data_IF_042671387009
#
_entry.id   IF_042671387009
#
_cell.length_a   1.000
_cell.length_b   1.000
_cell.length_c   1.000
_cell.angle_alpha   90.00
_cell.angle_beta   90.00
_cell.angle_gamma   90.00
#
_symmetry.space_group_name_H-M   'P 1'
#
loop_
_entity.id
_entity.type
_entity.pdbx_description
1 polymer ?
#
# COMPACT_ATOMS: atom_id res chain seq x y z
N UNK A 1 -12.59 29.73 -9.34
CA UNK A 1 -13.49 31.36 -8.62
C UNK A 1 -13.63 30.19 -7.13
N UNK A 2 -12.97 31.30 -6.72
CA UNK A 2 -12.71 31.40 -5.09
C UNK A 2 -14.07 31.50 -4.54
N UNK A 3 -15.30 30.60 -4.52
CA UNK A 3 -16.80 31.02 -3.60
C UNK A 3 -16.56 31.32 -2.01
N UNK A 4 -15.73 32.44 -1.88
CA UNK A 4 -15.83 32.88 -0.67
C UNK A 4 -16.34 33.97 -0.19
N UNK A 5 -17.84 34.44 0.61
CA UNK A 5 -18.09 34.80 1.16
C UNK A 5 -17.67 36.48 1.42
N UNK A 6 -17.63 37.48 0.80
CA UNK A 6 -17.38 38.79 0.75
C UNK A 6 -18.12 39.76 1.28
N UNK A 7 -19.42 39.40 0.93
CA UNK A 7 -20.00 40.52 1.45
C UNK A 7 -21.33 40.02 1.74
N UNK A 8 -21.69 38.97 2.79
CA UNK A 8 -22.63 38.73 3.21
C UNK A 8 -23.96 38.74 2.19
N UNK A 9 -24.01 38.49 1.50
CA UNK A 9 -25.66 37.95 0.31
C UNK A 9 -25.32 36.44 0.67
N UNK A 10 -24.77 35.69 0.82
CA UNK A 10 -24.55 34.42 1.06
C UNK A 10 -25.85 33.76 1.60
N UNK A 11 -26.39 34.01 2.91
CA UNK A 11 -27.12 33.15 3.58
C UNK A 11 -28.64 33.16 2.95
N UNK A 12 -29.06 33.55 1.76
CA UNK A 12 -30.34 33.87 1.05
C UNK A 12 -30.41 32.39 0.42
N UNK A 13 -29.30 31.80 -0.13
CA UNK A 13 -29.35 31.08 -0.84
C UNK A 13 -28.84 29.29 -0.16
N UNK A 14 -28.59 29.38 1.16
CA UNK A 14 -27.96 28.64 2.35
C UNK A 14 -28.24 27.52 2.37
N UNK A 15 -28.71 26.23 1.56
CA UNK A 15 -28.90 24.81 1.51
C UNK A 15 -29.23 24.80 3.19
N UNK A 16 -28.07 24.87 4.41
CA UNK A 16 -27.56 24.42 5.21
C UNK A 16 -27.12 25.60 6.33
N UNK A 17 -27.12 25.19 7.30
CA UNK A 17 -27.14 26.45 8.73
C UNK A 17 -25.54 26.66 8.55
N UNK A 18 -24.83 27.94 9.30
CA UNK A 18 -23.85 28.62 9.09
C UNK A 18 -22.76 27.23 9.38
N UNK A 19 -21.83 27.93 9.27
CA UNK A 19 -20.54 26.66 9.33
C UNK A 19 -20.41 26.64 10.90
N UNK A 20 -20.60 28.01 12.17
CA UNK A 20 -20.33 27.75 13.25
C UNK A 20 -21.21 26.89 13.77
N UNK A 21 -23.06 27.10 13.83
CA UNK A 21 -23.56 26.09 13.96
C UNK A 21 -23.79 24.46 13.40
N UNK A 22 -23.13 24.31 12.49
CA UNK A 22 -22.62 22.95 12.14
C UNK A 22 -21.88 22.58 12.58
N UNK A 23 -20.82 23.04 13.36
CA UNK A 23 -19.98 22.38 14.45
C UNK A 23 -19.99 22.57 15.70
N UNK A 24 -20.85 23.63 16.00
CA UNK A 24 -21.51 23.15 17.46
C UNK A 24 -22.48 22.29 17.65
N UNK A 25 -23.18 21.48 16.56
CA UNK A 25 -23.47 20.48 16.81
C UNK A 25 -23.08 18.86 16.89
N UNK A 26 -21.69 19.34 16.91
CA UNK A 26 -20.88 17.76 16.75
C UNK A 26 -20.03 18.09 18.10
N UNK A 27 -19.17 19.50 18.90
CA UNK A 27 -18.77 19.60 19.63
C UNK A 27 -19.61 21.11 20.06
N UNK A 28 -20.49 21.04 21.05
CA UNK A 28 -21.52 21.74 21.59
C UNK A 28 -19.85 22.88 23.15
N UNK A 29 -19.24 22.56 22.87
CA UNK A 29 -18.25 23.35 23.12
C UNK A 29 -17.48 24.05 22.67
N UNK A 30 -17.69 24.32 21.82
CA UNK A 30 -16.79 24.90 20.29
C UNK A 30 -17.40 26.66 20.31
N UNK A 31 -16.26 27.18 20.54
CA UNK A 31 -16.23 28.82 21.09
C UNK A 31 -15.33 29.31 19.23
N UNK A 32 -16.09 30.17 18.43
CA UNK A 32 -15.64 30.73 17.26
C UNK A 32 -14.52 31.74 17.52
N UNK A 33 -14.32 32.26 18.60
CA UNK A 33 -13.04 33.13 18.97
C UNK A 33 -11.86 32.21 18.78
N UNK A 34 -11.62 30.65 18.84
CA UNK A 34 -10.77 29.94 18.90
C UNK A 34 -10.19 30.10 16.77
N UNK A 35 -11.31 30.42 16.13
CA UNK A 35 -10.89 30.61 14.74
C UNK A 35 -9.89 32.03 14.59
N UNK A 36 -10.09 32.95 15.26
CA UNK A 36 -9.05 34.00 15.29
C UNK A 36 -7.76 33.86 15.48
N UNK A 37 -7.63 32.93 16.95
CA UNK A 37 -6.41 32.39 17.02
C UNK A 37 -5.93 31.38 16.20
N UNK A 38 -6.53 30.25 15.69
CA UNK A 38 -5.82 29.72 14.69
C UNK A 38 -5.33 30.02 13.13
N UNK A 39 -6.29 31.45 12.82
CA UNK A 39 -6.19 32.17 11.76
C UNK A 39 -4.58 33.07 12.11
N UNK A 40 -4.33 33.46 13.38
CA UNK A 40 -3.19 34.18 13.87
C UNK A 40 -1.82 33.33 13.68
N UNK A 41 -2.41 32.15 14.18
CA UNK A 41 -1.38 30.49 14.25
C UNK A 41 -1.05 30.74 12.60
N UNK A 42 -1.25 31.04 11.72
CA UNK A 42 -1.41 30.50 10.21
C UNK A 42 -1.18 31.71 9.35
N UNK A 43 -1.19 32.92 9.75
CA UNK A 43 -0.80 34.20 8.89
C UNK A 43 0.39 34.99 9.64
N UNK A 44 0.91 33.86 10.47
CA UNK A 44 2.88 34.08 10.31
C UNK A 44 3.67 33.28 9.45
N UNK A 45 4.09 34.27 8.53
CA UNK A 45 5.06 33.79 7.72
C UNK A 45 5.99 32.75 8.64
N UNK A 46 5.78 31.04 8.43
CA UNK A 46 6.72 30.45 8.56
C UNK A 46 7.87 30.80 8.03
N UNK A 47 9.10 30.48 8.46
CA UNK A 47 10.53 31.33 7.77
C UNK A 47 11.06 29.18 8.04
N UNK A 48 10.39 29.28 6.63
CA UNK A 48 10.42 28.15 5.80
C UNK A 48 12.07 27.82 5.75
N UNK A 49 13.65 28.83 5.97
CA UNK A 49 14.55 28.41 6.24
C UNK A 49 15.01 28.12 8.04
N UNK A 50 14.51 29.16 8.46
CA UNK A 50 14.52 29.07 10.14
C UNK A 50 14.14 27.62 10.50
N UNK A 51 12.57 27.05 9.99
CA UNK A 51 12.27 25.72 10.48
C UNK A 51 13.29 24.44 10.09
N UNK A 52 14.08 24.98 8.39
CA UNK A 52 14.82 23.62 8.08
C UNK A 52 16.16 24.17 9.41
N UNK A 53 16.40 25.12 10.23
CA UNK A 53 17.83 25.46 11.05
C UNK A 53 17.29 24.08 12.09
N UNK A 54 15.54 24.79 12.75
CA UNK A 54 15.20 24.10 14.18
C UNK A 54 15.55 22.72 14.02
N UNK A 55 14.72 21.77 12.76
CA UNK A 55 14.90 20.71 12.59
C UNK A 55 16.21 20.62 12.50
N UNK A 56 17.34 20.87 12.22
CA UNK A 56 18.88 20.83 12.22
C UNK A 56 18.92 20.29 13.65
N UNK A 57 18.32 21.51 14.58
CA UNK A 57 19.37 21.89 16.15
C UNK A 57 18.25 21.15 16.98
N UNK A 58 16.96 20.64 17.02
CA UNK A 58 16.71 20.51 17.55
C UNK A 58 17.49 19.09 18.87
N UNK A 59 17.82 19.42 20.06
CA UNK A 59 18.46 18.08 20.93
C UNK A 59 18.01 17.05 20.91
N UNK A 60 18.33 15.74 20.39
CA UNK A 60 18.57 14.54 20.26
C UNK A 60 18.41 13.78 21.75
N UNK A 61 18.19 14.07 22.78
CA UNK A 61 18.25 14.12 23.79
C UNK A 61 17.75 11.87 24.16
N UNK A 62 18.83 11.55 23.84
CA UNK A 62 18.60 10.03 24.01
C UNK A 62 19.75 9.13 23.12
N UNK A 63 20.88 9.71 22.62
CA UNK A 63 21.96 9.51 21.43
C UNK A 63 23.21 9.48 22.32
N UNK A 64 23.39 8.30 23.15
CA UNK A 64 25.07 7.79 23.40
C UNK A 64 25.38 7.57 21.92
N UNK A 65 26.82 8.33 21.63
CA UNK A 65 27.67 8.15 20.84
C UNK A 65 27.34 7.09 19.46
N UNK A 66 27.50 8.36 18.80
CA UNK A 66 28.90 7.59 17.34
C UNK A 66 28.25 6.95 16.13
N UNK A 67 27.92 7.46 15.14
CA UNK A 67 27.80 7.28 14.11
C UNK A 67 27.62 8.59 12.82
N UNK A 68 28.75 8.78 12.03
CA UNK A 68 28.25 9.93 11.27
C UNK A 68 27.30 9.31 10.26
N UNK A 69 26.66 10.38 9.81
CA UNK A 69 25.11 10.38 9.23
C UNK A 69 25.88 10.03 7.47
N UNK A 70 25.40 9.25 7.33
CA UNK A 70 25.86 8.62 6.08
C UNK A 70 25.62 8.99 4.40
N UNK A 71 26.18 9.54 3.36
CA UNK A 71 25.50 10.36 2.36
C UNK A 71 24.55 9.40 1.08
N UNK A 72 23.39 9.76 1.37
CA UNK A 72 22.67 9.26 -0.06
C UNK A 72 22.36 7.46 -0.26
N UNK A 73 21.34 7.49 1.11
CA UNK A 73 21.30 6.11 0.92
C UNK A 73 20.44 5.60 -0.20
N UNK A 74 20.87 4.80 -1.34
CA UNK A 74 19.91 4.13 -2.17
C UNK A 74 18.75 3.97 -1.94
N UNK A 75 17.91 3.29 -2.79
CA UNK A 75 16.43 2.58 -2.61
C UNK A 75 17.54 1.53 -2.27
N UNK A 76 16.88 0.59 -1.18
CA UNK A 76 17.15 -1.17 -0.82
C UNK A 76 17.31 -1.85 -2.04
N UNK A 77 18.42 -2.59 -2.16
CA UNK A 77 18.52 -3.73 -3.02
C UNK A 77 17.76 -4.48 -2.76
N UNK A 78 17.59 -5.85 -3.82
CA UNK A 78 16.50 -6.97 -3.20
C UNK A 78 17.45 -7.85 -2.15
N UNK A 79 18.34 -7.14 -1.79
CA UNK A 79 19.52 -8.00 -0.21
C UNK A 79 19.26 -7.19 0.44
N UNK A 80 19.00 -5.63 0.47
CA UNK A 80 19.24 -4.65 1.77
C UNK A 80 18.35 -5.27 3.05
N UNK A 81 19.46 -5.08 3.75
CA UNK A 81 19.06 -5.50 5.15
C UNK A 81 18.35 -4.28 6.14
N UNK A 82 17.17 -4.45 6.92
CA UNK A 82 16.48 -3.92 7.79
C UNK A 82 15.62 -4.33 9.27
N UNK A 83 16.23 -3.92 10.27
CA UNK A 83 15.79 -4.33 11.23
C UNK A 83 14.52 -3.58 11.38
N UNK A 84 13.36 -4.19 11.81
CA UNK A 84 11.85 -3.72 11.64
C UNK A 84 11.43 -3.89 13.30
N UNK A 85 10.72 -3.08 14.07
CA UNK A 85 10.06 -3.68 15.33
C UNK A 85 8.32 -3.47 15.02
N UNK A 86 7.78 -4.94 15.37
CA UNK A 86 6.46 -5.33 15.25
C UNK A 86 5.45 -4.04 15.84
N UNK A 87 5.63 -3.84 16.83
CA UNK A 87 4.29 -2.60 17.64
C UNK A 87 3.92 -1.35 17.14
N UNK A 88 6.11 -1.17 16.25
CA UNK A 88 6.29 0.43 15.71
C UNK A 88 5.21 0.26 14.28
N UNK A 89 5.48 -1.40 13.71
CA UNK A 89 5.10 -1.42 12.21
C UNK A 89 3.38 -0.98 12.77
N UNK A 90 2.63 -2.00 13.31
CA UNK A 90 1.42 -1.50 13.53
C UNK A 90 0.50 -0.30 13.94
N UNK A 91 1.60 0.55 14.51
CA UNK A 91 1.51 1.76 15.01
C UNK A 91 1.28 3.19 14.01
N UNK A 92 2.12 2.80 12.81
CA UNK A 92 2.26 3.22 11.33
C UNK A 92 0.65 3.08 10.85
N UNK A 93 -0.06 2.04 10.93
CA UNK A 93 -1.11 2.29 10.15
C UNK A 93 -2.07 3.13 10.00
N UNK A 94 -1.89 3.68 9.23
CA UNK A 94 -3.01 5.53 9.02
C UNK A 94 -1.84 6.02 9.16
N UNK A 95 -1.02 6.09 10.15
CA UNK A 95 -0.24 6.98 10.55
C UNK A 95 1.47 7.35 10.20
N UNK A 96 1.64 7.95 8.78
CA UNK A 96 3.08 7.68 8.68
C UNK A 96 3.92 9.06 9.23
N UNK A 97 4.73 8.59 9.34
CA UNK A 97 5.78 9.52 9.70
C UNK A 97 6.51 10.77 9.02
N UNK A 98 7.34 11.51 9.18
CA UNK A 98 8.63 12.26 8.23
C UNK A 98 9.00 11.69 7.22
N UNK A 99 10.06 10.80 8.15
CA UNK A 99 10.50 9.99 7.22
C UNK A 99 9.98 9.10 6.18
N UNK A 100 8.64 8.54 6.62
CA UNK A 100 7.86 7.99 5.06
C UNK A 100 7.60 9.05 4.27
N UNK A 101 7.23 10.05 4.71
CA UNK A 101 7.35 11.07 3.30
C UNK A 101 8.47 11.39 2.62
N UNK A 102 9.36 11.71 3.17
CA UNK A 102 10.80 11.58 2.80
C UNK A 102 11.22 10.24 1.67
N UNK A 103 10.80 9.16 2.27
CA UNK A 103 11.23 7.79 1.30
C UNK A 103 10.06 7.90 0.11
N UNK A 104 8.66 8.10 0.43
CA UNK A 104 7.71 8.08 -0.62
C UNK A 104 8.84 9.43 -1.70
N UNK A 105 8.73 10.18 -1.25
CA UNK A 105 9.65 11.15 -2.68
C UNK A 105 10.64 10.87 -3.13
N UNK A 106 11.62 10.02 -2.31
CA UNK A 106 12.79 9.15 -3.22
C UNK A 106 12.21 8.26 -4.06
N UNK A 107 11.46 7.36 -3.45
CA UNK A 107 10.77 6.08 -4.92
C UNK A 107 10.12 7.07 -5.93
N UNK A 108 9.41 7.98 -4.99
CA UNK A 108 8.75 8.90 -6.55
C UNK A 108 10.16 9.80 -7.67
N UNK A 109 11.17 9.86 -7.26
CA UNK A 109 12.13 10.46 -7.78
C UNK A 109 12.48 9.52 -9.05
N UNK A 110 12.41 8.65 -8.05
CA UNK A 110 13.50 7.10 -9.42
C UNK A 110 12.56 6.56 -10.21
N UNK A 111 11.05 6.73 -9.94
CA UNK A 111 10.42 6.04 -11.10
C UNK A 111 10.79 7.19 -12.67
N UNK A 112 11.31 6.84 -13.48
CA UNK A 112 11.46 7.57 -14.36
C UNK A 112 10.30 7.99 -15.31
N UNK A 113 10.54 9.22 -15.58
CA UNK A 113 9.26 10.65 -15.96
C UNK A 113 8.42 9.92 -16.64
N UNK A 114 8.87 8.78 -17.89
CA UNK A 114 8.22 8.80 -18.87
C UNK A 114 7.09 7.28 -18.17
N UNK A 115 7.06 6.81 -17.00
CA UNK A 115 6.18 5.84 -16.59
C UNK A 115 5.53 6.70 -15.84
N UNK A 116 6.21 7.99 -14.80
CA UNK A 116 4.90 8.39 -13.70
C UNK A 116 3.93 9.39 -14.72
N UNK A 117 4.48 9.97 -15.77
CA UNK A 117 3.54 10.63 -16.86
C UNK A 117 2.38 9.31 -17.26
N UNK A 118 2.69 8.99 -17.79
CA UNK A 118 1.96 7.36 -18.35
C UNK A 118 0.72 7.27 -17.19
N UNK A 119 1.61 6.68 -15.86
CA UNK A 119 0.68 6.71 -14.78
C UNK A 119 -0.22 7.06 -14.63
N UNK A 120 -0.44 8.57 -14.56
CA UNK A 120 -1.18 9.72 -14.16
C UNK A 120 -1.94 10.23 -15.56
N UNK A 121 -1.99 9.69 -16.52
CA UNK A 121 -2.55 10.01 -17.67
C UNK A 121 -3.48 8.92 -17.59
N UNK A 122 -5.11 9.59 -18.03
CA UNK A 122 -6.00 8.84 -18.54
C UNK A 122 -6.17 8.16 -19.71
N UNK A 123 -4.83 8.19 -20.17
CA UNK A 123 -5.11 7.21 -21.58
C UNK A 123 -3.80 6.38 -21.44
N UNK A 124 -3.15 6.22 -20.74
CA UNK A 124 -1.67 5.57 -20.53
C UNK A 124 -1.73 4.98 -19.39
N UNK A 125 -2.32 5.05 -18.48
CA UNK A 125 -2.45 4.62 -16.98
C UNK A 125 -2.82 2.89 -17.02
N UNK A 126 -3.58 2.63 -17.39
CA UNK A 126 -4.45 0.90 -17.91
C UNK A 126 -3.04 0.18 -18.70
N UNK A 127 -2.54 0.84 -19.42
CA UNK A 127 -1.06 0.11 -20.09
C UNK A 127 0.05 0.33 -19.72
N UNK A 128 0.38 1.03 -18.20
CA UNK A 128 1.48 1.11 -17.40
C UNK A 128 1.15 -0.23 -16.64
N UNK A 129 -0.12 -0.08 -15.73
CA UNK A 129 -0.16 -1.68 -15.70
C UNK A 129 0.00 -2.98 -16.48
N UNK A 130 -0.20 -3.11 -17.36
CA UNK A 130 -0.37 -3.84 -18.07
C UNK A 130 1.09 -4.08 -18.39
N UNK A 131 1.71 -3.34 -18.72
CA UNK A 131 3.29 -3.37 -18.99
C UNK A 131 3.90 -3.97 -17.59
N UNK A 132 3.28 -3.60 -16.77
CA UNK A 132 4.09 -4.12 -15.27
C UNK A 132 3.95 -5.93 -15.01
N UNK A 133 3.29 -6.38 -16.26
CA UNK A 133 2.67 -7.59 -16.27
C UNK A 133 3.75 -8.60 -17.37
N UNK A 134 4.20 -7.96 -18.29
CA UNK A 134 4.62 -8.34 -19.24
C UNK A 134 5.41 -9.26 -18.83
N UNK A 135 5.93 -10.49 -19.02
CA UNK A 135 7.08 -11.59 -18.67
C UNK A 135 8.23 -10.96 -19.72
N UNK A 136 9.31 -11.53 -19.03
CA UNK A 136 11.03 -11.15 -19.24
C UNK A 136 10.60 -12.75 -21.24
N UNK A 137 10.29 -13.29 -20.47
CA UNK A 137 10.17 -14.36 -21.59
C UNK A 137 9.15 -13.82 -22.68
N UNK A 138 9.99 -13.75 -23.86
CA UNK A 138 9.65 -13.44 -25.49
C UNK A 138 8.54 -14.30 -25.65
N UNK A 139 8.63 -15.36 -25.42
CA UNK A 139 7.13 -16.44 -26.11
C UNK A 139 5.79 -15.79 -25.26
N UNK A 140 6.13 -15.93 -23.62
CA UNK A 140 5.14 -15.37 -22.80
C UNK A 140 4.68 -13.78 -23.06
N UNK A 141 5.13 -12.88 -22.96
CA UNK A 141 5.23 -12.11 -23.63
C UNK A 141 4.31 -11.44 -24.64
N UNK A 142 4.88 -12.65 -25.82
CA UNK A 142 4.05 -12.05 -27.33
C UNK A 142 3.01 -12.94 -27.07
N UNK A 143 2.51 -13.74 -26.18
CA UNK A 143 1.03 -14.01 -25.67
C UNK A 143 0.58 -13.15 -24.87
N UNK A 144 0.70 -12.28 -23.92
CA UNK A 144 0.21 -11.05 -23.36
C UNK A 144 -0.15 -10.21 -23.85
N UNK A 145 0.53 -9.53 -24.75
CA UNK A 145 0.62 -8.35 -25.93
C UNK A 145 -1.11 -8.71 -26.93
N UNK A 146 -0.78 -9.62 -27.50
CA UNK A 146 -1.59 -10.70 -27.91
C UNK A 146 -2.91 -10.44 -27.60
N UNK A 147 -3.15 -10.94 -26.06
CA UNK A 147 -4.39 -10.87 -25.23
C UNK A 147 -4.52 -9.63 -25.07
N UNK A 148 -3.76 -8.44 -24.74
CA UNK A 148 -4.22 -7.31 -24.71
C UNK A 148 -4.96 -6.80 -26.00
N UNK A 149 -4.58 -6.54 -27.08
CA UNK A 149 -5.30 -7.03 -28.31
C UNK A 149 -6.48 -7.51 -28.80
N UNK A 150 -6.31 -8.49 -27.69
CA UNK A 150 -8.19 -8.78 -28.21
C UNK A 150 -8.79 -8.15 -27.29
N UNK A 151 -8.44 -7.59 -26.20
CA UNK A 151 -9.56 -7.70 -25.10
C UNK A 151 -9.42 -6.30 -24.47
N UNK A 152 -8.41 -5.69 -24.93
CA UNK A 152 -8.38 -4.15 -24.98
C UNK A 152 -7.76 -3.06 -25.86
N UNK A 153 -7.76 -3.69 -26.93
CA UNK A 153 -7.85 -3.16 -28.73
C UNK A 153 -6.07 -2.72 -28.53
N UNK A 154 -5.67 -2.73 -30.27
CA UNK A 154 -4.86 -2.47 -30.78
C UNK A 154 -3.64 -1.04 -30.39
N UNK A 155 -4.48 -0.11 -29.60
CA UNK A 155 -4.15 1.09 -29.20
C UNK A 155 -3.53 0.73 -27.69
N UNK A 156 -4.23 -0.41 -26.75
CA UNK A 156 -3.57 -0.33 -25.77
C UNK A 156 -2.39 -1.82 -25.61
N UNK A 157 -1.99 -2.16 -26.53
CA UNK A 157 -1.07 -2.71 -27.07
C UNK A 157 -0.18 -2.46 -27.71
N UNK A 158 -0.12 -1.30 -28.10
CA UNK A 158 0.81 -0.37 -28.69
C UNK A 158 1.12 0.73 -27.41
N UNK A 159 0.45 0.99 -27.07
CA UNK A 159 0.67 1.82 -25.47
C UNK A 159 1.90 0.47 -23.94
N UNK A 160 1.19 -0.47 -24.11
CA UNK A 160 1.71 -1.47 -23.40
C UNK A 160 3.18 -1.48 -23.80
N UNK A 161 3.41 -1.57 -25.29
CA UNK A 161 4.80 -2.18 -25.89
C UNK A 161 5.46 -0.73 -25.72
N UNK A 162 5.27 0.18 -25.98
CA UNK A 162 6.28 1.30 -25.85
C UNK A 162 6.49 1.90 -24.76
N UNK A 163 5.58 1.52 -23.35
CA UNK A 163 6.51 1.34 -22.35
C UNK A 163 7.58 0.41 -21.28
N UNK A 164 7.40 -0.54 -22.28
CA UNK A 164 8.25 -1.87 -21.87
C UNK A 164 9.36 -2.11 -21.66
N UNK A 165 10.46 -0.92 -22.25
CA UNK A 165 12.04 -0.39 -22.41
C UNK A 165 12.31 0.42 -20.91
N UNK A 166 10.85 1.27 -20.54
CA UNK A 166 11.40 1.87 -19.25
C UNK A 166 10.76 1.24 -18.25
N UNK A 167 9.93 -0.01 -18.50
CA UNK A 167 9.75 -0.98 -16.95
C UNK A 167 11.01 -1.76 -16.79
N UNK A 168 11.40 -2.25 -17.45
CA UNK A 168 12.64 -3.17 -17.50
C UNK A 168 13.72 -2.42 -16.64
N UNK A 169 13.90 -0.68 -16.58
CA UNK A 169 15.15 -0.45 -15.84
C UNK A 169 14.45 -0.20 -14.93
N UNK A 170 12.84 -0.64 -14.47
CA UNK A 170 12.70 0.10 -12.74
C UNK A 170 12.75 -0.87 -12.12
N UNK A 171 13.46 -0.64 -10.99
CA UNK A 171 14.10 -0.81 -9.45
C UNK A 171 12.27 -2.20 -8.49
N UNK A 172 12.78 -3.00 -8.61
CA UNK A 172 11.67 -3.88 -7.79
C UNK A 172 10.63 -2.65 -7.33
N UNK A 173 11.07 -2.33 -5.64
CA UNK A 173 10.60 -1.63 -5.11
C UNK A 173 9.35 -0.50 -5.74
N UNK A 174 9.79 0.03 -6.75
CA UNK A 174 9.49 1.05 -7.72
C UNK A 174 7.99 0.79 -8.39
N UNK A 175 7.59 -0.91 -8.36
CA UNK A 175 6.50 -1.55 -9.67
C UNK A 175 5.64 -0.88 -8.70
N UNK A 176 5.16 -1.53 -8.00
CA UNK A 176 4.01 -1.27 -7.01
C UNK A 176 3.50 -0.17 -6.47
N UNK A 177 4.63 1.09 -6.46
CA UNK A 177 4.21 2.20 -5.91
C UNK A 177 3.92 2.94 -7.34
N UNK A 178 4.68 2.74 -8.54
CA UNK A 178 3.95 2.82 -9.95
C UNK A 178 2.23 2.18 -10.31
N UNK A 179 2.24 1.23 -10.09
CA UNK A 179 0.84 0.82 -10.00
C UNK A 179 -0.27 1.55 -9.11
N UNK A 180 0.00 1.72 -7.63
CA UNK A 180 -0.98 2.77 -7.11
C UNK A 180 -0.48 4.40 -7.38
N UNK A 181 0.48 4.77 -8.48
CA UNK A 181 0.37 6.15 -8.87
C UNK A 181 -0.75 6.19 -9.89
N UNK A 182 -0.83 4.85 -10.80
CA UNK A 182 -1.81 4.52 -11.79
C UNK A 182 -3.25 4.84 -11.44
N UNK A 183 -4.00 4.11 -10.05
CA UNK A 183 -4.69 3.94 -9.70
C UNK A 183 -6.12 5.25 -10.24
N UNK A 184 -5.80 6.42 -9.44
CA UNK A 184 -5.97 7.61 -9.16
C UNK A 184 -7.03 8.21 -10.71
N UNK A 185 -6.11 7.65 -12.15
CA UNK A 185 -6.75 7.79 -13.35
C UNK A 185 -7.36 6.63 -13.80
N UNK A 186 -7.26 5.46 -13.38
CA UNK A 186 -7.81 4.37 -13.42
C UNK A 186 -9.28 4.09 -12.76
N UNK A 187 -9.59 5.00 -11.42
CA UNK A 187 -10.84 5.22 -11.43
C UNK A 187 -12.13 6.02 -11.64
N UNK A 188 -11.19 6.90 -13.13
CA UNK A 188 -12.11 7.83 -13.38
C UNK A 188 -13.00 7.15 -14.54
N UNK A 189 -12.36 6.08 -14.97
CA UNK A 189 -13.09 5.28 -16.03
C UNK A 189 -14.49 5.00 -15.76
N UNK A 190 -15.38 4.48 -17.34
CA UNK A 190 -16.50 3.87 -16.25
C UNK A 190 -16.36 2.79 -15.97
N UNK A 191 -17.31 2.00 -15.16
CA UNK A 191 -17.38 0.82 -14.57
C UNK A 191 -17.37 -0.23 -15.47
N UNK A 192 -17.62 -0.54 -16.96
CA UNK A 192 -17.56 -1.35 -17.64
C UNK A 192 -16.18 -1.78 -18.02
N UNK A 193 -15.67 -0.77 -18.04
CA UNK A 193 -14.00 -0.14 -18.35
C UNK A 193 -13.46 -0.69 -17.61
N UNK A 194 -13.49 -0.46 -16.26
CA UNK A 194 -12.87 -1.02 -15.25
C UNK A 194 -12.68 -2.70 -14.93
N UNK A 195 -14.24 -3.14 -14.75
CA UNK A 195 -14.31 -4.63 -14.94
C UNK A 195 -13.96 -5.52 -16.46
N UNK A 196 -13.57 -4.86 -17.68
CA UNK A 196 -13.31 -5.31 -18.60
C UNK A 196 -11.23 -5.14 -18.34
N UNK A 197 -11.18 -4.36 -17.68
CA UNK A 197 -9.68 -3.80 -17.33
C UNK A 197 -9.07 -4.94 -16.50
N UNK A 198 -10.16 -5.59 -15.23
CA UNK A 198 -9.85 -6.32 -14.16
C UNK A 198 -9.71 -7.94 -15.44
N UNK A 199 -10.51 -7.88 -16.05
CA UNK A 199 -10.81 -9.32 -16.69
C UNK A 199 -9.78 -9.59 -17.79
N UNK A 200 -8.99 -8.26 -17.91
CA UNK A 200 -7.62 -8.61 -19.16
C UNK A 200 -6.28 -8.47 -17.87
N UNK A 201 -6.50 -8.05 -16.95
CA UNK A 201 -5.28 -8.42 -15.72
C UNK A 201 -5.66 -9.53 -15.44
N UNK A 202 -6.48 -10.31 -15.05
CA UNK A 202 -6.70 -11.65 -14.91
C UNK A 202 -6.03 -12.61 -15.59
N UNK A 203 -6.63 -12.05 -17.19
CA UNK A 203 -5.70 -13.15 -18.40
C UNK A 203 -4.09 -13.04 -18.30
N UNK A 204 -3.90 -11.93 -18.40
CA UNK A 204 -2.34 -11.74 -18.19
C UNK A 204 -1.70 -12.49 -17.05
N UNK A 205 -1.95 -12.48 -16.01
CA UNK A 205 -1.39 -13.41 -15.17
C UNK A 205 -1.73 -14.71 -14.93
N UNK A 206 -2.73 -15.46 -15.90
CA UNK A 206 -2.58 -16.59 -16.10
C UNK A 206 -2.46 -17.08 -17.30
N UNK A 207 -1.76 -16.25 -18.08
CA UNK A 207 -1.19 -16.66 -19.46
C UNK A 207 0.30 -17.80 -19.90
N UNK A 208 0.83 -18.30 -18.39
CA UNK A 208 1.49 -18.78 -19.12
C UNK A 208 1.48 -19.86 -17.18
N UNK A 209 0.43 -19.89 -16.94
CA UNK A 209 -0.25 -21.15 -16.17
C UNK A 209 0.29 -21.09 -14.46
N UNK A 210 1.58 -20.08 -14.14
CA UNK A 210 1.83 -20.08 -13.04
C UNK A 210 1.34 -18.69 -12.17
N UNK A 211 1.86 -18.27 -11.15
CA UNK A 211 1.20 -17.02 -10.59
C UNK A 211 2.74 -16.75 -9.83
N UNK A 212 3.01 -15.79 -10.05
CA UNK A 212 4.11 -15.12 -8.81
C UNK A 212 3.76 -14.23 -8.31
N UNK A 213 4.20 -14.25 -6.96
CA UNK A 213 4.27 -13.14 -6.00
C UNK A 213 3.82 -11.90 -6.44
N UNK A 214 5.12 -11.33 -7.27
CA UNK A 214 4.47 -10.08 -7.94
C UNK A 214 3.00 -9.72 -8.20
N UNK A 215 3.04 -10.40 -9.31
CA UNK A 215 1.55 -10.60 -10.63
C UNK A 215 0.45 -11.15 -9.48
N UNK A 216 0.04 -11.60 -8.18
CA UNK A 216 -0.81 -11.81 -7.01
C UNK A 216 -0.85 -10.63 -6.62
N UNK A 217 0.65 -10.04 -6.14
CA UNK A 217 0.57 -8.88 -4.89
C UNK A 217 -0.33 -7.63 -6.04
N UNK A 218 0.16 -7.20 -7.35
CA UNK A 218 -0.16 -6.21 -8.45
C UNK A 218 -1.75 -6.32 -8.13
N UNK A 219 -2.70 -7.92 -8.64
CA UNK A 219 -3.91 -8.23 -9.02
C UNK A 219 -4.53 -7.26 -7.78
N UNK A 220 -4.45 -8.26 -6.46
CA UNK A 220 -4.56 -7.68 -5.35
C UNK A 220 -4.52 -5.92 -5.32
N UNK A 221 -3.92 -5.70 -5.13
CA UNK A 221 -3.41 -4.23 -4.83
C UNK A 221 -4.71 -3.37 -6.00
N UNK A 222 -4.83 -3.67 -7.39
CA UNK A 222 -5.35 -3.16 -7.83
C UNK A 222 -6.69 -3.88 -7.68
N UNK A 223 -7.26 -4.54 -7.83
CA UNK A 223 -8.76 -5.55 -7.08
C UNK A 223 -9.11 -4.85 -6.05
N UNK A 224 -8.66 -4.52 -4.50
CA UNK A 224 -8.91 -3.72 -3.59
C UNK A 224 -9.69 -2.48 -3.96
N UNK A 225 -8.43 -1.73 -4.73
CA UNK A 225 -8.79 -0.39 -5.02
C UNK A 225 -10.12 -0.12 -6.32
N UNK A 226 -10.14 -1.01 -7.10
CA UNK A 226 -11.30 -1.33 -8.19
C UNK A 226 -12.52 -1.47 -7.46
N UNK A 227 -12.80 -2.35 -6.81
CA UNK A 227 -13.61 -2.77 -5.50
C UNK A 227 -14.22 -1.33 -4.79
N UNK A 228 -13.01 -0.81 -3.77
CA UNK A 228 -13.29 0.24 -3.26
C UNK A 228 -13.92 1.68 -4.17
N UNK A 229 -13.72 1.85 -5.36
CA UNK A 229 -14.12 2.65 -6.25
C UNK A 229 -15.67 2.14 -7.13
N UNK A 230 -15.80 0.95 -7.01
CA UNK A 230 -17.11 0.22 -7.31
C UNK A 230 -18.18 0.39 -6.25
N UNK A 231 -17.76 0.04 -4.69
CA UNK A 231 -18.38 0.24 -3.96
C UNK A 231 -17.85 0.80 -2.73
N UNK A 232 -18.26 1.82 -2.60
CA UNK A 232 -17.35 2.36 -1.35
C UNK A 232 -18.24 2.46 0.06
N UNK A 233 -18.97 1.97 0.17
CA UNK A 233 -19.48 1.64 1.44
C UNK A 233 -19.37 0.30 2.09
N UNK A 234 -18.92 -0.51 1.44
CA UNK A 234 -18.53 -1.79 1.21
C UNK A 234 -17.07 -2.16 2.25
N UNK A 235 -16.50 -0.77 1.55
CA UNK A 235 -14.97 -0.79 2.63
C UNK A 235 -14.55 -0.57 3.54
N UNK A 236 -15.77 0.35 4.02
CA UNK A 236 -15.31 1.06 5.23
C UNK A 236 -16.08 0.04 6.99
N UNK A 237 -16.35 -1.21 6.39
CA UNK A 237 -17.04 -1.40 7.60
C UNK A 237 -15.87 -2.01 8.46
N UNK A 238 -15.24 -1.67 9.79
CA UNK A 238 -14.93 -2.55 10.90
C UNK A 238 -15.68 -3.94 10.75
N UNK A 239 -15.07 -4.66 10.96
CA UNK A 239 -15.28 -6.08 11.35
C UNK A 239 -15.82 -6.48 12.58
N UNK A 240 -15.87 -7.75 12.75
CA UNK A 240 -16.74 -8.25 13.93
C UNK A 240 -16.15 -10.05 14.52
N UNK A 241 -15.23 -10.25 13.32
CA UNK A 241 -14.88 -11.51 13.71
C UNK A 241 -13.62 -11.42 14.49
N UNK A 242 -13.31 -12.93 15.49
CA UNK A 242 -12.42 -12.52 16.68
C UNK A 242 -11.18 -13.57 15.66
N UNK A 243 -9.88 -13.69 15.82
CA UNK A 243 -8.84 -14.08 15.38
C UNK A 243 -8.74 -15.82 15.56
N UNK A 244 -9.55 -16.05 16.61
CA UNK A 244 -9.46 -17.76 17.02
C UNK A 244 -10.70 -18.15 15.76
N UNK A 245 -11.68 -17.41 15.29
CA UNK A 245 -12.99 -17.40 15.00
C UNK A 245 -12.01 -17.74 13.00
N UNK A 246 -10.68 -17.11 12.44
CA UNK A 246 -10.16 -17.23 10.97
C UNK A 246 -8.88 -17.81 11.20
N UNK A 247 -8.96 -19.39 12.12
CA UNK A 247 -7.63 -20.03 12.42
C UNK A 247 -7.08 -20.50 11.18
N UNK A 248 -7.61 -20.93 10.52
CA UNK A 248 -7.30 -21.64 8.89
C UNK A 248 -7.21 -20.44 7.66
N UNK A 249 -7.48 -19.29 8.47
CA UNK A 249 -7.26 -18.14 7.08
C UNK A 249 -5.93 -17.94 7.74
N UNK A 250 -5.55 -18.00 8.96
CA UNK A 250 -4.26 -16.70 9.71
C UNK A 250 -3.25 -18.43 9.37
N UNK A 251 -3.55 -19.44 9.41
CA UNK A 251 -2.78 -20.07 9.11
C UNK A 251 -2.25 -20.45 7.66
N UNK A 252 -2.93 -20.32 6.64
CA UNK A 252 -2.59 -20.24 5.30
C UNK A 252 -1.92 -18.83 4.66
N UNK A 253 -2.54 -17.85 5.45
CA UNK A 253 -1.67 -16.37 5.72
C UNK A 253 -0.44 -16.92 6.29
N UNK A 254 0.02 -17.14 7.00
CA UNK A 254 1.41 -17.23 7.39
C UNK A 254 2.23 -18.17 6.86
N UNK A 255 1.48 -19.02 6.40
CA UNK A 255 2.56 -20.41 5.32
C UNK A 255 2.84 -19.58 4.34
N UNK A 256 2.19 -19.11 3.55
CA UNK A 256 2.68 -17.77 1.94
C UNK A 256 3.61 -17.29 2.56
N UNK A 257 3.65 -16.15 3.71
CA UNK A 257 4.07 -15.21 4.10
C UNK A 257 5.83 -16.04 4.15
N UNK A 258 5.65 -17.12 4.97
CA UNK A 258 6.85 -17.74 5.34
C UNK A 258 7.28 -17.95 4.12
N UNK A 259 6.21 -18.61 3.69
CA UNK A 259 7.22 -19.50 2.04
C UNK A 259 7.98 -18.02 1.23
N UNK A 260 7.53 -17.09 0.72
CA UNK A 260 7.89 -16.40 -0.09
C UNK A 260 8.90 -15.11 0.94
N UNK A 261 9.48 -15.30 2.41
CA UNK A 261 10.32 -14.84 2.68
C UNK A 261 11.75 -15.26 3.17
N UNK A 262 11.33 -16.57 2.89
CA UNK A 262 12.85 -17.41 3.00
C UNK A 262 13.24 -18.24 2.43
N UNK A 263 14.21 -18.13 1.36
CA UNK A 263 15.05 -19.19 0.30
C UNK A 263 15.07 -20.76 0.99
N UNK A 264 14.97 -20.70 2.44
CA UNK A 264 14.97 -22.14 3.34
C UNK A 264 13.81 -22.59 3.76
N UNK A 265 13.63 -23.70 4.04
CA UNK A 265 12.27 -24.70 4.03
C UNK A 265 12.47 -24.45 5.98
N UNK A 266 13.49 -24.38 6.90
CA UNK A 266 13.94 -23.86 7.98
C UNK A 266 13.94 -22.93 8.27
N UNK A 267 14.16 -21.86 7.79
CA UNK A 267 13.36 -19.88 7.55
C UNK A 267 12.33 -20.36 8.10
N UNK A 268 11.75 -20.87 6.74
CA UNK A 268 10.09 -20.18 6.69
C UNK A 268 9.32 -20.92 8.08
N UNK A 269 10.12 -22.57 8.13
CA UNK A 269 9.31 -23.50 9.27
C UNK A 269 9.27 -22.46 10.63
N UNK A 270 10.80 -21.47 10.96
CA UNK A 270 10.49 -20.78 12.13
C UNK A 270 9.79 -19.05 12.10
N UNK A 271 9.62 -18.63 10.66
CA UNK A 271 9.34 -17.50 10.87
C UNK A 271 7.18 -18.30 11.12
N UNK A 272 6.91 -19.13 10.39
CA UNK A 272 5.62 -19.86 10.35
C UNK A 272 5.25 -20.14 11.90
N UNK A 273 6.22 -20.73 12.33
CA UNK A 273 6.05 -21.16 14.08
C UNK A 273 5.59 -19.40 14.84
N UNK A 274 7.16 -18.42 14.50
CA UNK A 274 6.79 -17.03 14.95
C UNK A 274 5.69 -16.64 15.39
N UNK A 275 5.36 -16.78 13.79
CA UNK A 275 3.83 -15.38 13.34
C UNK A 275 2.59 -16.35 14.36
N UNK A 276 2.47 -17.78 14.23
CA UNK A 276 1.56 -18.42 15.22
C UNK A 276 1.55 -18.41 16.52
N UNK A 277 2.72 -18.57 16.78
CA UNK A 277 3.13 -18.23 18.65
C UNK A 277 2.61 -17.08 18.55
N UNK A 278 2.88 -15.91 17.96
CA UNK A 278 2.59 -14.78 18.35
C UNK A 278 0.85 -14.45 18.36
N UNK A 279 0.54 -14.92 17.40
CA UNK A 279 -1.45 -14.69 17.49
C UNK A 279 -1.87 -15.97 18.26
N UNK A 280 -1.71 -16.94 18.47
CA UNK A 280 -2.34 -18.00 19.38
C UNK A 280 -1.49 -18.43 20.72
N UNK A 281 -0.59 -18.10 21.33
CA UNK A 281 0.33 -18.06 22.11
C UNK A 281 0.79 -19.87 22.40
N UNK A 282 0.05 -21.18 21.90
CA UNK A 282 -0.27 -22.03 22.84
C UNK A 282 -0.72 -23.34 21.33
N UNK A 283 -0.61 -23.13 20.40
CA UNK A 283 -1.36 -23.90 19.05
C UNK A 283 -0.54 -24.97 18.03
N UNK A 284 0.19 -26.00 18.46
CA UNK A 284 0.53 -27.10 17.51
C UNK A 284 0.44 -27.05 16.03
N UNK A 285 0.16 -25.75 15.01
CA UNK A 285 0.34 -26.06 14.07
C UNK A 285 1.37 -26.20 13.04
N UNK A 286 1.38 -26.99 12.12
CA UNK A 286 2.39 -27.58 11.03
C UNK A 286 2.40 -26.49 9.76
N UNK A 287 3.82 -25.93 9.35
CA UNK A 287 4.26 -25.50 8.25
C UNK A 287 4.06 -26.28 7.14
N UNK A 288 2.85 -25.81 6.67
CA UNK A 288 3.12 -26.80 5.18
C UNK A 288 2.22 -25.71 3.94
N UNK A 289 2.96 -25.17 2.93
CA UNK A 289 2.64 -24.42 2.07
C UNK A 289 1.43 -25.05 1.37
N UNK A 290 -0.03 -24.66 1.38
CA UNK A 290 -0.93 -25.23 0.29
C UNK A 290 -0.36 -24.93 -1.09
N UNK A 291 -1.08 -26.15 -1.88
CA UNK A 291 -0.45 -26.27 -3.51
C UNK A 291 -1.13 -25.61 -4.35
N UNK A 292 -2.43 -25.12 -3.69
CA UNK A 292 -2.88 -23.80 -4.53
C UNK A 292 -2.92 -22.56 -3.23
N UNK A 293 -1.51 -22.50 -2.93
CA UNK A 293 -1.30 -21.11 -2.28
C UNK A 293 -2.45 -19.90 -2.40
N UNK A 294 -2.47 -19.41 -4.05
CA UNK A 294 -3.15 -18.56 -4.70
C UNK A 294 -4.96 -18.50 -4.00
N UNK A 295 -5.34 -19.75 -4.13
CA UNK A 295 -6.86 -19.48 -4.35
C UNK A 295 -7.22 -20.03 -2.13
N UNK A 296 -5.74 -20.41 -1.64
CA UNK A 296 -6.11 -20.01 -0.08
C UNK A 296 -5.99 -19.15 0.52
N UNK A 297 -4.98 -17.73 0.06
CA UNK A 297 -4.70 -16.49 -0.20
C UNK A 297 -6.31 -15.88 -0.07
N UNK A 298 -7.01 -16.22 -1.48
CA UNK A 298 -8.29 -15.53 -1.70
C UNK A 298 -9.22 -16.13 -0.94
N UNK A 299 -9.58 -16.95 -0.27
CA UNK A 299 -10.62 -17.58 0.68
C UNK A 299 -10.06 -16.63 2.09
N UNK A 300 -8.67 -16.83 2.16
CA UNK A 300 -8.54 -16.23 3.86
C UNK A 300 -8.34 -14.61 3.79
N UNK A 301 -8.07 -13.51 2.81
CA UNK A 301 -8.19 -12.35 2.76
C UNK A 301 -9.28 -11.81 3.44
N UNK A 302 -10.47 -12.04 2.23
CA UNK A 302 -11.83 -11.25 2.68
C UNK A 302 -12.30 -11.94 4.32
N UNK A 303 -12.09 -12.81 4.73
CA UNK A 303 -12.34 -13.49 5.73
C UNK A 303 -11.80 -12.61 7.16
N UNK A 304 -10.11 -12.50 6.76
CA UNK A 304 -9.45 -11.52 7.60
C UNK A 304 -9.23 -10.51 7.94
N UNK A 305 -10.02 -9.91 7.01
CA UNK A 305 -10.35 -8.46 6.49
C UNK A 305 -11.59 -8.32 7.59
N UNK A 306 -12.95 -9.33 8.32
CA UNK A 306 -13.57 -9.23 8.45
C UNK A 306 -13.59 -9.16 10.15
N UNK A 307 -11.79 -9.14 10.61
CA UNK A 307 -11.76 -9.29 11.58
C UNK A 307 -12.56 -7.72 12.72
N UNK A 308 -12.00 -7.42 13.74
CA UNK A 308 -12.32 -6.49 14.40
C UNK A 308 -11.29 -5.71 14.64
N UNK A 309 -10.86 -4.44 15.06
CA UNK A 309 -9.51 -3.38 14.85
C UNK A 309 -8.33 -4.48 15.89
N UNK A 310 -8.71 -4.72 16.77
CA UNK A 310 -7.37 -5.49 17.75
C UNK A 310 -7.40 -6.74 17.37
N UNK A 311 -7.71 -7.67 16.60
CA UNK A 311 -7.93 -8.61 15.86
C UNK A 311 -6.80 -8.56 14.47
N UNK A 312 -6.82 -7.43 13.85
CA UNK A 312 -6.38 -6.93 12.89
C UNK A 312 -4.83 -6.22 13.17
N UNK A 313 -4.66 -5.88 14.65
CA UNK A 313 -3.37 -4.87 14.74
C UNK A 313 -2.56 -6.24 15.61
N UNK A 314 -3.45 -6.99 16.32
CA UNK A 314 -2.32 -8.37 16.65
C UNK A 314 -2.06 -8.93 14.80
N UNK A 315 -3.04 -9.40 14.48
CA UNK A 315 -2.13 -9.67 13.52
C UNK A 315 -1.24 -9.46 12.60
N UNK A 316 -0.83 -7.72 12.21
CA UNK A 316 -0.01 -7.45 11.70
C UNK A 316 1.20 -7.31 12.25
N UNK A 317 0.74 -6.85 13.79
CA UNK A 317 2.09 -7.14 14.55
C UNK A 317 2.67 -8.79 14.82
N UNK A 318 2.11 -9.86 14.40
CA UNK A 318 2.37 -11.18 14.07
C UNK A 318 2.42 -11.48 12.75
N UNK A 319 2.42 -10.68 11.82
CA UNK A 319 2.92 -10.69 10.61
C UNK A 319 4.63 -9.93 10.69
N UNK A 320 4.55 -8.99 11.05
CA UNK A 320 5.97 -8.07 10.96
C UNK A 320 6.65 -8.82 11.88
N UNK A 321 6.39 -9.68 13.21
CA UNK A 321 7.49 -10.70 13.84
C UNK A 321 7.74 -11.76 13.66
N UNK A 322 7.19 -12.85 12.34
CA UNK A 322 7.24 -13.61 11.43
C UNK A 322 8.47 -12.97 10.40
N UNK A 323 8.05 -11.97 9.13
CA UNK A 323 8.95 -11.52 8.66
C UNK A 323 10.41 -10.96 9.55
N UNK A 324 9.93 -10.60 10.82
CA UNK A 324 11.82 -9.74 11.02
C UNK A 324 12.08 -11.65 11.78
N UNK A 325 11.85 -12.38 11.78
CA UNK A 325 12.26 -13.24 12.27
C UNK A 325 14.30 -13.42 12.39
N UNK A 326 14.79 -13.22 11.07
CA UNK A 326 16.12 -13.23 10.95
C UNK A 326 17.32 -11.53 11.27
N UNK A 327 15.66 -10.97 11.39
CA UNK A 327 16.42 -9.16 11.92
C UNK A 327 16.04 -8.70 10.44
N UNK A 328 16.03 -9.41 9.68
CA UNK A 328 15.64 -8.63 8.20
C UNK A 328 14.58 -8.68 7.34
N UNK A 329 14.48 -7.47 6.75
CA UNK A 329 12.81 -7.62 5.21
C UNK A 329 13.76 -7.64 3.80
N UNK A 330 13.06 -8.45 3.76
CA UNK A 330 13.28 -8.37 2.24
C UNK A 330 12.41 -7.54 1.69
N UNK A 331 12.48 -6.68 0.33
CA UNK A 331 11.94 -6.36 -0.51
C UNK A 331 10.35 -7.25 -0.62
N UNK A 332 10.30 -8.42 -1.08
CA UNK A 332 8.90 -9.23 -1.60
C UNK A 332 8.48 -9.06 -0.02
N UNK A 333 8.92 -9.45 1.12
CA UNK A 333 8.21 -9.66 2.44
C UNK A 333 7.50 -8.11 2.76
N UNK A 334 8.12 -7.05 2.43
CA UNK A 334 7.79 -5.49 2.87
C UNK A 334 6.40 -5.27 1.70
N UNK A 335 6.84 -5.89 0.39
CA UNK A 335 5.29 -5.72 -0.50
C UNK A 335 4.47 -6.98 -0.26
N UNK A 336 4.52 -7.77 -0.22
CA UNK A 336 3.39 -8.92 0.33
C UNK A 336 2.64 -8.20 1.61
N UNK A 337 3.27 -7.84 2.96
CA UNK A 337 2.83 -6.83 3.80
C UNK A 337 2.14 -5.77 3.94
N UNK A 338 2.75 -5.16 2.75
CA UNK A 338 1.87 -4.17 2.33
C UNK A 338 0.68 -4.53 1.59
N UNK A 339 0.83 -5.05 0.45
CA UNK A 339 -0.61 -5.74 0.03
C UNK A 339 -1.34 -6.48 0.63
N UNK A 340 -1.01 -7.57 1.64
CA UNK A 340 -1.67 -7.71 2.63
C UNK A 340 -2.47 -7.01 3.70
N UNK A 341 -1.99 -5.90 4.00
CA UNK A 341 -2.30 -4.80 5.09
C UNK A 341 -3.04 -3.70 3.90
N UNK A 342 -3.29 -3.45 2.98
CA UNK A 342 -3.90 -2.82 1.70
C UNK A 342 -5.46 -3.76 1.70
N UNK A 343 -5.21 -5.30 1.59
CA UNK A 343 -6.47 -6.14 1.33
C UNK A 343 -7.02 -6.09 2.59
N UNK A 344 -6.69 -6.08 3.83
CA UNK A 344 -6.85 -5.91 5.14
C UNK A 344 -7.57 -4.15 5.31
N UNK A 345 -7.32 -3.03 4.80
CA UNK A 345 -7.91 -1.32 4.91
C UNK A 345 -7.04 -1.37 6.06
N UNK A 346 -5.51 -1.41 6.27
CA UNK A 346 -5.10 -1.20 7.19
C UNK A 346 -3.35 -0.73 6.64
N UNK A 347 -3.06 0.10 5.57
CA UNK A 347 -2.33 0.93 4.47
C UNK A 347 -1.07 0.76 5.79
N UNK A 348 0.31 0.48 5.29
CA UNK A 348 1.27 0.59 5.65
C UNK A 348 2.16 1.63 4.45
N UNK A 349 2.88 2.34 5.35
CA UNK A 349 4.01 3.13 4.76
C UNK A 349 5.40 2.53 3.80
N UNK A 350 5.75 3.17 2.82
CA UNK A 350 6.91 2.07 2.14
C UNK A 350 8.15 1.96 2.56
N UNK A 351 8.12 2.51 3.88
CA UNK A 351 9.24 2.26 5.11
C UNK A 351 8.29 1.37 6.07
N UNK A 352 8.97 -0.05 7.03
CA UNK A 352 8.50 -0.30 7.69
C UNK A 352 9.55 0.07 8.78
N UNK A 353 9.60 0.83 10.19
CA UNK A 353 10.07 1.56 11.04
C UNK A 353 11.24 0.85 11.09
N UNK A 354 12.20 0.98 11.30
CA UNK A 354 13.83 0.73 12.16
C UNK A 354 13.55 0.96 13.43
N UNK A 355 13.76 0.12 14.35
CA UNK A 355 14.42 0.35 15.82
C UNK A 355 16.13 1.20 16.05
#
# INVERSE_FOLDING_TARGET
MLFGDGVGYSALFATHPPLVDRIRRLDPQFDPRQYVDIAKRWSAPVDVLALDAELAQAPVAGLSSGAPAAPGRVLPTRTSEQSVSPAQVAGQVGNPAVDDYRTADRIHREIPKILRDAARSQTSAMETVFALLIDTDTAIAARQLSLIANHAGAAAMAGTEDLLAAVATLHPMSRLPLAAMAFPAIRRFPRQNLQQFVAVLERLIHADGKTGLFEYCLAKLIGAQVTDALDPPRSSTIGKRKLVDCETAVVHLFSVLAHFGHDDEVGAKRAFNVGIDAVYRQTSHRYALPSDWVGALDRALPELNGLDSTGKELLIEAMVSAIATDNQVVVAEAELLRVICAALHCPLPPLLSVA
#
